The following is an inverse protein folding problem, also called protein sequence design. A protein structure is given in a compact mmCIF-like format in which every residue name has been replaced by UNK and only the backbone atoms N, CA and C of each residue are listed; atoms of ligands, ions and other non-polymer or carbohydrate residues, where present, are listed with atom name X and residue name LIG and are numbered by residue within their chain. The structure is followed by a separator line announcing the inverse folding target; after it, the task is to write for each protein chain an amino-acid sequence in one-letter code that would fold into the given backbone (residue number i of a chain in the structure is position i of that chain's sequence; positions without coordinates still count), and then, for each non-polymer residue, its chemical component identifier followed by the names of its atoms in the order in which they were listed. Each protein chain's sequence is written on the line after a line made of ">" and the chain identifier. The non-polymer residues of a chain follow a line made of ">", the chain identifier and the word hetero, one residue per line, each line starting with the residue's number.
data_IF_245646907471
#
_entry.id   IF_245646907471
#
_cell.length_a   1.000
_cell.length_b   1.000
_cell.length_c   1.000
_cell.angle_alpha   90.00
_cell.angle_beta   90.00
_cell.angle_gamma   90.00
#
_symmetry.space_group_name_H-M   'P 1'
#
loop_
_entity.id
_entity.type
_entity.pdbx_description
1 polymer ?
#
# COMPACT_ATOMS: atom_id res chain seq x y z
N UNK A 1 7.68 -28.67 -46.39
CA UNK A 1 7.51 -28.40 -45.34
C UNK A 1 8.41 -27.77 -44.62
N UNK A 2 9.98 -27.47 -44.88
CA UNK A 2 10.59 -26.59 -44.46
C UNK A 2 10.45 -25.01 -44.48
N UNK A 3 9.70 -24.47 -45.41
CA UNK A 3 9.33 -23.37 -44.93
C UNK A 3 8.34 -22.91 -44.13
N UNK A 4 7.21 -23.72 -43.68
CA UNK A 4 6.65 -23.58 -42.55
C UNK A 4 6.83 -23.48 -41.33
N UNK A 5 7.66 -24.50 -41.05
CA UNK A 5 8.61 -24.42 -39.67
C UNK A 5 9.71 -23.38 -39.64
N UNK A 6 9.95 -22.92 -40.55
CA UNK A 6 10.72 -21.37 -40.01
C UNK A 6 10.09 -20.18 -39.87
N UNK A 7 8.92 -20.26 -40.33
CA UNK A 7 7.53 -18.70 -40.00
C UNK A 7 7.61 -19.24 -38.89
N UNK A 8 7.36 -20.64 -38.36
CA UNK A 8 6.50 -20.57 -37.04
C UNK A 8 7.57 -19.86 -36.10
N UNK A 9 8.73 -20.38 -36.20
CA UNK A 9 10.21 -20.22 -35.03
C UNK A 9 10.07 -18.75 -35.33
N UNK A 10 10.16 -17.70 -36.35
CA UNK A 10 10.74 -16.18 -36.59
C UNK A 10 9.20 -15.65 -36.10
N UNK A 11 8.22 -16.22 -35.60
CA UNK A 11 6.91 -15.74 -35.29
C UNK A 11 7.17 -16.10 -33.52
N UNK A 12 7.57 -17.20 -33.13
CA UNK A 12 7.38 -17.47 -31.98
C UNK A 12 8.65 -16.46 -31.10
N UNK A 13 9.40 -16.45 -31.83
CA UNK A 13 11.23 -15.81 -31.28
C UNK A 13 10.42 -13.97 -31.35
N UNK A 14 9.74 -13.46 -32.07
CA UNK A 14 9.26 -12.15 -32.22
C UNK A 14 8.51 -11.65 -31.11
N UNK A 15 7.41 -12.41 -30.36
CA UNK A 15 6.12 -13.00 -29.57
C UNK A 15 7.04 -13.27 -28.38
N UNK A 16 8.32 -13.55 -28.22
CA UNK A 16 9.08 -13.57 -27.05
C UNK A 16 10.09 -12.15 -26.41
N UNK A 17 10.80 -11.51 -27.87
CA UNK A 17 11.31 -10.46 -27.79
C UNK A 17 10.09 -9.42 -27.52
N UNK A 18 8.83 -9.10 -27.95
CA UNK A 18 7.98 -8.39 -27.77
C UNK A 18 7.53 -8.30 -26.48
N UNK A 19 7.31 -9.62 -25.63
CA UNK A 19 7.14 -9.68 -24.12
C UNK A 19 8.28 -9.29 -23.24
N UNK A 20 9.35 -9.67 -23.45
CA UNK A 20 10.58 -8.85 -22.87
C UNK A 20 11.00 -7.65 -23.16
N UNK A 21 10.64 -7.26 -24.44
CA UNK A 21 10.12 -5.44 -24.35
C UNK A 21 9.42 -4.77 -23.43
N UNK A 22 7.77 -5.09 -23.11
CA UNK A 22 6.94 -5.01 -22.65
C UNK A 22 7.49 -5.46 -21.22
N UNK A 23 7.59 -6.23 -20.31
CA UNK A 23 8.66 -6.48 -19.24
C UNK A 23 9.61 -4.92 -19.10
N UNK A 24 10.60 -4.86 -20.12
CA UNK A 24 11.53 -3.94 -19.82
C UNK A 24 10.79 -2.40 -19.20
N UNK A 25 10.16 -2.09 -19.61
CA UNK A 25 8.86 -0.63 -19.75
C UNK A 25 8.52 -0.61 -18.76
N UNK A 26 8.26 -1.58 -17.94
CA UNK A 26 7.90 -1.44 -16.31
C UNK A 26 8.83 -1.34 -15.24
N UNK A 27 10.14 -1.36 -15.18
CA UNK A 27 11.25 -1.02 -14.34
C UNK A 27 10.51 0.35 -13.80
N UNK A 28 9.80 0.29 -12.42
CA UNK A 28 9.39 1.77 -11.90
C UNK A 28 10.75 2.24 -11.65
N UNK A 29 10.94 3.57 -12.35
CA UNK A 29 11.78 4.53 -11.54
C UNK A 29 11.62 3.83 -10.30
N UNK A 30 13.29 3.89 -9.56
CA UNK A 30 13.45 3.71 -8.28
C UNK A 30 14.08 5.37 -7.58
N UNK A 31 12.93 5.50 -6.83
CA UNK A 31 13.32 6.82 -6.53
C UNK A 31 13.82 7.31 -5.08
N UNK A 32 14.95 7.67 -4.91
CA UNK A 32 15.80 7.83 -3.70
C UNK A 32 14.94 8.87 -2.58
N UNK A 33 14.51 8.45 -2.25
CA UNK A 33 13.33 9.06 -1.25
C UNK A 33 13.67 8.55 0.35
N UNK A 34 14.01 9.44 0.98
CA UNK A 34 15.06 9.28 2.26
C UNK A 34 14.01 9.26 3.84
N UNK A 35 13.09 10.32 3.39
CA UNK A 35 12.29 11.03 4.78
C UNK A 35 10.77 10.77 3.81
N UNK A 36 9.29 10.23 4.53
CA UNK A 36 7.75 10.13 4.24
C UNK A 36 7.27 10.32 5.60
N UNK A 37 5.95 10.01 4.89
CA UNK A 37 4.89 10.64 5.46
C UNK A 37 4.26 8.91 5.30
N UNK A 38 3.73 8.13 6.37
CA UNK A 38 2.80 7.21 6.78
C UNK A 38 1.18 7.84 7.01
N UNK A 39 0.11 7.33 6.63
CA UNK A 39 -1.22 8.01 6.80
C UNK A 39 -1.49 6.29 6.86
N UNK A 40 -2.20 5.91 7.69
CA UNK A 40 -2.95 5.08 8.42
C UNK A 40 -4.66 5.55 8.96
N UNK A 41 -5.49 5.03 8.09
CA UNK A 41 -6.65 5.35 8.00
C UNK A 41 -7.51 4.05 8.52
N UNK A 42 -7.39 3.78 9.74
CA UNK A 42 -8.35 2.45 10.48
C UNK A 42 -10.04 2.49 10.74
N UNK A 43 -10.73 2.09 9.87
CA UNK A 43 -12.41 2.73 10.16
C UNK A 43 -12.33 1.60 10.57
N UNK A 44 -13.91 0.93 11.30
CA UNK A 44 -14.54 -0.16 11.21
C UNK A 44 -14.47 -1.17 10.22
N UNK A 45 -14.34 -1.20 9.35
CA UNK A 45 -15.01 -1.63 7.97
C UNK A 45 -13.23 -2.20 7.51
N UNK A 46 -12.53 -1.23 7.42
CA UNK A 46 -11.08 -1.57 6.90
C UNK A 46 -9.73 -0.66 7.23
N UNK A 47 -8.97 -1.36 7.30
CA UNK A 47 -7.57 -0.44 7.13
C UNK A 47 -7.05 -0.64 6.04
N UNK A 48 -6.66 0.97 5.91
CA UNK A 48 -6.17 1.49 4.57
C UNK A 48 -4.46 2.18 4.96
N UNK A 49 -3.64 1.71 3.97
CA UNK A 49 -2.01 2.76 4.58
C UNK A 49 -1.07 3.21 3.21
N UNK A 50 -1.24 4.52 3.25
CA UNK A 50 -0.38 4.95 2.30
C UNK A 50 1.11 5.93 2.84
N UNK A 51 1.93 5.57 2.19
CA UNK A 51 2.82 6.25 2.16
C UNK A 51 3.36 7.22 1.57
N UNK A 52 3.38 8.53 1.75
CA UNK A 52 4.28 9.17 0.51
C UNK A 52 5.62 10.38 0.82
N UNK A 53 6.14 10.44 0.10
CA UNK A 53 7.12 11.55 -0.07
C UNK A 53 7.18 12.96 0.81
N UNK A 54 7.34 13.93 1.41
CA UNK A 54 7.33 14.99 1.80
C UNK A 54 6.62 15.76 1.36
N UNK A 55 6.66 15.69 -0.02
CA UNK A 55 5.92 16.53 -1.31
C UNK A 55 4.27 16.28 -1.51
N UNK A 56 4.19 15.10 -1.03
CA UNK A 56 2.46 14.75 -1.04
C UNK A 56 2.57 13.47 -1.92
N UNK A 57 3.65 12.91 -2.88
CA UNK A 57 3.14 12.27 -3.63
C UNK A 57 3.16 10.42 -3.47
N UNK A 58 1.82 10.19 -3.06
CA UNK A 58 1.98 8.49 -2.96
C UNK A 58 2.49 7.60 -3.64
N UNK A 59 4.02 6.74 -2.95
CA UNK A 59 5.05 5.80 -3.11
C UNK A 59 4.08 4.58 -3.17
N UNK A 60 3.89 4.36 -2.24
CA UNK A 60 3.26 2.67 -1.93
C UNK A 60 1.66 3.25 -1.51
N UNK A 61 0.67 2.20 -1.15
CA UNK A 61 -0.45 2.02 -0.80
C UNK A 61 -0.87 0.45 -0.72
N UNK A 62 -1.38 -0.23 0.20
CA UNK A 62 -2.28 -1.16 0.30
C UNK A 62 -3.61 -1.23 1.56
N UNK A 63 -4.59 -1.74 1.15
CA UNK A 63 -5.52 -2.25 2.58
C UNK A 63 -5.65 -3.69 2.52
N UNK A 64 -6.51 -3.97 3.79
CA UNK A 64 -7.25 -4.73 3.73
C UNK A 64 -7.39 -5.86 3.16
N UNK A 65 -8.55 -5.09 2.32
CA UNK A 65 -8.77 -5.46 1.01
C UNK A 65 -7.87 -6.06 -0.13
N UNK A 66 -6.94 -4.93 -0.65
CA UNK A 66 -6.06 -5.51 -1.77
C UNK A 66 -4.96 -6.74 -1.01
N UNK A 67 -5.10 -6.97 0.46
CA UNK A 67 -4.54 -8.34 0.58
C UNK A 67 -4.97 -9.71 0.83
N UNK A 68 -6.20 -9.33 -0.13
CA UNK A 68 -6.92 -10.81 -0.33
C UNK A 68 -8.14 -11.06 0.62
N UNK A 69 -8.29 -10.12 1.88
CA UNK A 69 -9.10 -10.32 2.64
C UNK A 69 -10.87 -9.38 2.50
N UNK A 70 -11.95 -10.50 3.05
CA UNK A 70 -13.14 -10.12 2.58
C UNK A 70 -13.76 -9.68 3.53
N UNK A 71 -15.09 -9.01 3.50
CA UNK A 71 -16.26 -8.90 4.78
C UNK A 71 -15.27 -8.40 5.71
N UNK A 72 -16.06 -8.36 7.19
CA UNK A 72 -15.17 -8.23 8.38
C UNK A 72 -13.89 -7.97 8.47
N UNK A 73 -13.29 -9.47 7.52
CA UNK A 73 -12.13 -9.58 8.57
C UNK A 73 -11.06 -8.71 7.92
N UNK A 74 -11.96 -7.68 6.89
CA UNK A 74 -10.40 -6.15 6.59
C UNK A 74 -10.33 -5.84 7.70
N UNK A 75 -11.23 -5.75 8.80
CA UNK A 75 -11.11 -4.15 9.70
C UNK A 75 -10.04 -5.06 10.99
N UNK A 76 -9.72 -6.44 10.50
CA UNK A 76 -8.61 -6.96 11.76
C UNK A 76 -7.56 -6.18 11.83
N UNK A 77 -7.11 -6.89 13.18
CA UNK A 77 -5.27 -5.95 13.31
C UNK A 77 -4.55 -6.82 12.66
N UNK A 78 -4.89 -7.83 12.30
CA UNK A 78 -4.20 -9.10 10.91
C UNK A 78 -3.95 -8.46 9.98
N UNK A 79 -5.38 -8.24 9.42
CA UNK A 79 -5.27 -7.41 7.82
C UNK A 79 -4.11 -6.49 8.01
N UNK A 80 -4.61 -5.53 8.79
CA UNK A 80 -3.42 -3.93 8.71
C UNK A 80 -2.38 -4.41 8.75
N UNK A 81 -1.36 -5.51 9.71
CA UNK A 81 -0.27 -5.99 9.82
C UNK A 81 0.27 -5.84 8.28
N UNK A 82 -1.06 -7.42 8.00
CA UNK A 82 -0.17 -7.73 6.24
C UNK A 82 -0.12 -6.51 5.24
N UNK A 83 -1.60 -5.21 5.68
CA UNK A 83 -1.16 -4.26 4.56
C UNK A 83 -0.01 -3.35 4.43
N UNK A 84 0.43 -3.05 5.83
CA UNK A 84 1.68 -2.24 6.50
C UNK A 84 2.96 -3.19 6.38
N UNK A 85 3.23 -4.26 6.10
CA UNK A 85 4.25 -5.17 5.86
C UNK A 85 3.93 -4.91 4.32
N UNK A 86 3.05 -5.22 3.64
CA UNK A 86 3.25 -5.02 2.11
C UNK A 86 4.13 -3.63 1.73
N UNK A 87 3.41 -2.47 2.02
CA UNK A 87 3.36 -1.39 2.17
C UNK A 87 5.04 -0.95 2.41
N UNK A 88 5.37 -1.10 3.74
CA UNK A 88 7.09 -1.23 3.83
C UNK A 88 7.67 -1.75 2.80
N UNK A 89 7.22 -2.97 2.32
CA UNK A 89 8.27 -4.00 1.74
C UNK A 89 8.90 -2.71 -0.03
N UNK A 90 7.28 -2.07 -0.21
CA UNK A 90 7.37 -1.07 -1.62
C UNK A 90 8.19 -0.04 -0.79
N UNK A 91 7.94 0.75 0.04
CA UNK A 91 8.72 1.80 -0.02
C UNK A 91 10.25 2.01 0.75
N UNK A 92 10.58 0.73 1.20
CA UNK A 92 12.29 0.39 1.14
C UNK A 92 12.87 0.17 0.02
N UNK A 93 11.86 -0.54 -1.07
CA UNK A 93 12.48 -0.27 -3.10
C UNK A 93 12.83 1.09 -3.45
N UNK A 94 12.14 1.95 -2.44
CA UNK A 94 12.37 3.23 -3.22
C UNK A 94 13.40 4.14 -2.25
N UNK A 95 14.05 3.30 -1.04
CA UNK A 95 15.14 3.42 0.25
C UNK A 95 14.65 4.56 0.90
N UNK A 96 12.92 4.09 1.51
CA UNK A 96 12.70 5.27 2.13
C UNK A 96 13.06 4.69 3.84
N UNK A 97 13.63 5.31 4.98
CA UNK A 97 13.75 5.05 6.08
C UNK A 97 13.58 5.51 7.28
N UNK A 98 12.69 6.69 6.91
CA UNK A 98 12.55 7.90 8.35
C UNK A 98 11.02 8.21 7.65
N UNK A 99 10.46 7.46 9.22
CA UNK A 99 8.47 7.88 8.60
C UNK A 99 8.42 8.90 9.73
N UNK A 100 6.91 9.82 9.14
CA UNK A 100 5.69 10.58 10.02
C UNK A 100 4.79 10.15 10.21
N UNK A 101 4.36 9.19 11.07
CA UNK A 101 3.21 8.85 10.94
C UNK A 101 1.95 9.68 11.52
N UNK A 102 0.90 9.91 10.34
CA UNK A 102 -0.08 10.13 10.74
C UNK A 102 -1.51 9.00 10.89
N UNK A 103 -1.94 9.20 11.98
CA UNK A 103 -2.86 7.93 12.53
C UNK A 103 -4.60 8.53 12.42
N UNK A 104 -5.70 8.06 11.61
CA UNK A 104 -6.64 8.67 12.06
C UNK A 104 -7.83 7.11 11.89
N UNK A 105 -8.81 7.30 12.53
CA UNK A 105 -10.09 6.76 12.67
C UNK A 105 -9.95 5.86 13.82
N UNK A 106 -10.67 5.32 14.16
CA UNK A 106 -11.14 4.31 15.57
C UNK A 106 -10.97 2.98 15.52
N UNK A 107 -10.57 2.63 14.06
CA UNK A 107 -10.31 0.54 13.60
C UNK A 107 -9.58 -0.07 14.53
N UNK A 108 -9.59 -1.06 15.05
CA UNK A 108 -8.58 -1.72 15.81
C UNK A 108 -7.11 -1.74 14.87
N UNK A 109 -7.33 -1.88 13.48
CA UNK A 109 -5.95 -1.67 12.79
C UNK A 109 -4.75 -0.67 13.22
N UNK A 110 -5.15 0.22 14.14
CA UNK A 110 -4.57 1.13 14.38
C UNK A 110 -3.20 1.14 14.67
N UNK A 111 -3.29 0.92 16.03
CA UNK A 111 -1.62 0.50 16.55
C UNK A 111 -1.02 -0.70 15.84
N UNK A 112 -1.84 -1.88 15.25
CA UNK A 112 -1.07 -3.05 14.55
C UNK A 112 0.26 -2.63 13.41
N UNK A 113 -0.87 -1.44 12.47
CA UNK A 113 -0.14 -1.05 11.45
C UNK A 113 1.01 -0.02 11.78
N UNK A 114 0.94 0.64 12.85
CA UNK A 114 2.40 1.03 13.69
C UNK A 114 3.21 0.06 14.14
N UNK A 115 2.94 -0.55 14.71
CA UNK A 115 4.22 -1.62 14.93
C UNK A 115 4.54 -2.14 14.13
N UNK A 116 3.83 -2.59 13.02
CA UNK A 116 4.41 -3.51 11.66
C UNK A 116 5.20 -2.43 10.84
N UNK A 117 4.89 -1.41 10.65
CA UNK A 117 6.12 -0.12 10.21
C UNK A 117 7.03 -0.29 10.83
N UNK A 118 7.35 -0.26 12.49
CA UNK A 118 8.66 -0.30 13.24
C UNK A 118 9.35 -1.43 12.91
N UNK A 119 8.80 -2.65 13.22
CA UNK A 119 8.96 -3.73 13.27
C UNK A 119 10.10 -4.34 11.74
N UNK A 120 9.33 -3.51 10.70
CA UNK A 120 9.89 -3.73 9.26
C UNK A 120 11.23 -2.81 8.94
N UNK A 121 11.81 -2.04 10.30
CA UNK A 121 12.61 -1.28 10.60
C UNK A 121 13.01 0.41 9.99
N UNK A 122 11.50 0.80 10.11
CA UNK A 122 11.44 1.97 10.01
C UNK A 122 11.78 2.83 11.19
N UNK A 123 12.98 3.65 11.13
CA UNK A 123 12.37 5.26 11.87
C UNK A 123 11.69 6.25 12.39
N UNK A 124 10.93 5.65 13.10
CA UNK A 124 9.37 6.96 13.44
C UNK A 124 10.04 8.37 14.30
N UNK A 125 9.77 9.10 13.34
CA UNK A 125 10.51 10.62 13.73
C UNK A 125 9.39 11.21 14.77
N UNK A 126 7.50 11.15 14.50
CA UNK A 126 6.60 11.75 15.25
C UNK A 126 5.75 10.61 14.83
N UNK A 127 4.39 10.42 15.50
CA UNK A 127 2.83 10.16 15.78
C UNK A 127 2.17 11.19 16.11
N UNK A 128 1.18 11.48 14.67
CA UNK A 128 0.38 12.31 15.09
C UNK A 128 -1.30 11.94 14.59
N UNK A 129 -2.24 12.09 15.91
CA UNK A 129 -3.44 11.65 15.70
C UNK A 129 -4.53 12.62 14.54
N UNK A 130 -4.88 12.52 13.44
CA UNK A 130 -5.64 13.21 13.00
C UNK A 130 -7.02 12.77 12.32
N UNK A 131 -7.51 12.08 13.31
CA UNK A 131 -8.71 11.85 13.59
C UNK A 131 -9.95 12.80 13.73
N UNK A 132 -10.93 13.60 12.76
CA UNK A 132 -11.56 14.46 12.76
C UNK A 132 -12.36 14.35 13.37
N UNK A 133 -12.50 15.74 14.55
CA UNK A 133 -13.78 15.69 15.39
C UNK A 133 -14.89 17.27 14.72
N UNK A 134 -16.13 16.64 14.14
CA UNK A 134 -16.97 17.32 14.23
C UNK A 134 -17.31 18.19 14.88
N UNK A 135 -17.41 19.77 14.63
CA UNK A 135 -17.92 20.98 15.59
C UNK A 135 -19.38 20.92 15.00
N UNK A 136 -20.14 19.95 15.47
CA UNK A 136 -21.45 20.06 15.48
C UNK A 136 -21.87 19.78 13.44
N UNK A 137 -21.28 19.00 12.89
CA UNK A 137 -21.21 18.60 11.86
C UNK A 137 -22.80 17.95 11.26
N UNK A 138 -22.91 17.60 10.17
CA UNK A 138 -23.28 16.39 9.30
C UNK A 138 -23.87 15.74 10.34
N UNK A 139 -25.35 15.26 10.06
CA UNK A 139 -25.73 14.51 11.44
C UNK A 139 -25.30 13.00 10.88
N UNK A 140 -24.93 12.14 11.90
CA UNK A 140 -24.26 10.96 11.26
C UNK A 140 -25.60 9.46 11.01
N UNK A 141 -25.09 8.73 10.04
CA UNK A 141 -26.31 7.64 9.71
C UNK A 141 -26.89 7.24 11.29
N UNK A 142 -28.16 6.73 10.73
CA UNK A 142 -28.50 5.97 11.93
C UNK A 142 -28.28 4.92 12.20
N UNK A 143 -28.35 3.94 13.63
CA UNK A 143 -27.52 2.92 14.23
C UNK A 143 -27.64 1.46 13.18
N UNK A 144 -26.68 0.88 12.79
CA UNK A 144 -26.47 -0.23 11.81
C UNK A 144 -27.25 -1.25 12.63
N UNK A 145 -28.16 -2.03 12.48
CA UNK A 145 -28.45 -3.35 12.94
C UNK A 145 -27.64 -4.10 12.11
N UNK A 146 -27.50 -5.09 13.27
CA UNK A 146 -26.41 -6.10 13.49
C UNK A 146 -27.50 -7.49 13.51
#
# INVERSE_FOLDING_TARGET
>A
MKKVEKNIEETGIKKVEEIKKVKIIKKKIKKNITNGIAYVNATFNNTIISISDDSGNVIAWASGGSRGFKGSRKSTPYAAQMAADHVATKAQEHGLKVLTVKLKGPGSGRETALRALQSRGFKILSIKDTTPMPHNGSRPPKKRRV
#
